data_IF_492915065798
#
_entry.id   IF_492915065798
#
_cell.length_a   1.000
_cell.length_b   1.000
_cell.length_c   1.000
_cell.angle_alpha   90.00
_cell.angle_beta   90.00
_cell.angle_gamma   90.00
#
_symmetry.space_group_name_H-M   'P 1'
#
loop_
_entity.id
_entity.type
_entity.pdbx_description
1 polymer ?
#
# COMPACT_ATOMS: atom_id res chain seq x y z
N UNK A 1 -13.97 -19.33 -37.08
CA UNK A 1 -12.47 -19.63 -36.96
C UNK A 1 -11.98 -19.18 -35.99
N UNK A 2 -12.25 -19.68 -34.02
CA UNK A 2 -11.57 -18.73 -33.57
C UNK A 2 -10.30 -19.28 -33.45
N UNK A 3 -9.45 -18.21 -33.49
CA UNK A 3 -7.89 -18.55 -33.09
C UNK A 3 -7.62 -18.23 -31.47
N UNK A 4 -7.28 -19.72 -30.99
CA UNK A 4 -6.95 -19.72 -29.91
C UNK A 4 -5.51 -19.52 -30.19
N UNK A 5 -5.36 -17.83 -29.63
CA UNK A 5 -3.78 -17.48 -29.41
C UNK A 5 -4.00 -18.73 -28.36
N UNK A 6 -2.92 -19.26 -27.92
CA UNK A 6 -2.32 -19.75 -27.01
C UNK A 6 -1.73 -18.83 -26.45
N UNK A 7 -1.97 -18.34 -25.16
CA UNK A 7 -0.64 -17.77 -24.14
C UNK A 7 0.84 -18.72 -23.74
N UNK A 8 1.12 -18.85 -24.48
CA UNK A 8 2.95 -19.12 -24.36
C UNK A 8 3.22 -18.13 -23.62
N UNK A 9 3.11 -18.09 -22.43
CA UNK A 9 4.06 -17.73 -21.52
C UNK A 9 5.03 -17.22 -21.68
N UNK A 10 5.45 -15.81 -21.12
CA UNK A 10 7.41 -15.70 -21.24
C UNK A 10 8.23 -16.15 -20.29
N UNK A 11 8.76 -16.84 -21.08
CA UNK A 11 10.10 -18.00 -20.61
C UNK A 11 11.31 -16.89 -20.63
N UNK A 12 11.68 -16.37 -19.38
CA UNK A 12 12.83 -15.44 -19.36
C UNK A 12 14.30 -16.16 -19.79
N UNK A 13 14.60 -17.46 -19.47
CA UNK A 13 15.95 -18.39 -19.94
C UNK A 13 16.07 -18.34 -21.64
N UNK A 14 15.42 -17.94 -22.38
CA UNK A 14 15.28 -17.45 -23.34
C UNK A 14 15.82 -16.37 -23.71
N UNK A 15 15.56 -15.18 -22.91
CA UNK A 15 15.65 -13.47 -23.16
C UNK A 15 17.09 -13.28 -22.97
N UNK A 16 17.58 -13.02 -24.38
CA UNK A 16 18.95 -12.00 -24.19
C UNK A 16 18.71 -10.67 -22.59
N UNK A 17 19.73 -9.91 -22.14
CA UNK A 17 19.95 -9.15 -21.29
C UNK A 17 19.21 -7.70 -21.90
N UNK A 18 19.24 -8.17 -23.58
CA UNK A 18 18.75 -6.53 -24.49
C UNK A 18 16.96 -6.78 -24.16
N UNK A 19 16.50 -8.00 -24.40
CA UNK A 19 15.18 -8.41 -24.62
C UNK A 19 14.41 -8.24 -22.50
N UNK A 20 15.60 -8.24 -22.17
CA UNK A 20 14.62 -8.20 -20.75
C UNK A 20 15.11 -6.40 -20.68
N UNK A 21 15.92 -5.85 -21.10
CA UNK A 21 15.55 -4.16 -20.80
C UNK A 21 14.78 -3.84 -22.16
N UNK A 22 14.01 -4.17 -22.87
CA UNK A 22 13.03 -3.74 -23.88
C UNK A 22 11.81 -4.54 -23.37
N UNK A 23 11.83 -4.90 -22.58
CA UNK A 23 10.94 -5.99 -21.67
C UNK A 23 10.54 -4.63 -20.96
N UNK A 24 11.14 -4.15 -19.83
CA UNK A 24 11.45 -3.76 -18.61
C UNK A 24 10.82 -2.40 -19.39
N UNK A 25 11.29 -1.51 -20.36
CA UNK A 25 11.00 -0.14 -20.69
C UNK A 25 9.70 -0.20 -21.48
N UNK A 26 9.41 -1.52 -21.90
CA UNK A 26 7.74 -1.63 -23.09
C UNK A 26 6.44 -2.42 -22.23
N UNK A 27 6.84 -3.07 -21.06
CA UNK A 27 5.72 -4.16 -20.56
C UNK A 27 5.71 -3.77 -19.16
N UNK A 28 6.28 -3.39 -18.52
CA UNK A 28 5.99 -3.02 -16.99
C UNK A 28 5.59 -1.67 -16.63
N UNK A 29 4.51 -1.84 -16.38
CA UNK A 29 4.00 -0.50 -16.26
C UNK A 29 4.18 -0.20 -14.62
N UNK A 30 4.88 1.43 -15.08
CA UNK A 30 5.51 2.20 -13.86
C UNK A 30 4.47 2.97 -13.02
N UNK A 31 3.33 2.62 -14.00
CA UNK A 31 2.30 3.88 -13.22
C UNK A 31 1.66 2.75 -11.59
N UNK A 32 1.10 4.13 -10.73
CA UNK A 32 0.69 3.50 -9.47
C UNK A 32 -0.34 2.53 -9.68
N UNK A 33 -0.47 1.46 -9.38
CA UNK A 33 -1.98 0.09 -9.66
C UNK A 33 -2.86 0.84 -8.82
N UNK A 34 -4.23 0.41 -9.30
CA UNK A 34 -5.22 0.75 -8.59
C UNK A 34 -5.44 0.35 -7.03
N UNK A 35 -5.18 -0.95 -7.06
CA UNK A 35 -5.19 -1.31 -5.41
C UNK A 35 -4.03 -0.64 -4.73
N UNK A 36 -3.57 -0.10 -4.85
CA UNK A 36 -2.96 0.63 -3.70
C UNK A 36 -3.24 1.99 -4.13
N UNK A 37 -3.76 2.41 -5.14
CA UNK A 37 -4.70 4.11 -4.96
C UNK A 37 -5.85 3.56 -4.11
N UNK A 38 -6.38 3.19 -3.80
CA UNK A 38 -7.61 2.06 -2.97
C UNK A 38 -7.19 2.45 -1.61
N UNK A 39 -6.26 1.23 -1.42
CA UNK A 39 -6.41 0.90 0.24
C UNK A 39 -5.36 2.24 0.59
N UNK A 40 -4.31 2.44 -0.34
CA UNK A 40 -3.02 2.97 0.59
C UNK A 40 -3.13 4.40 0.19
N UNK A 41 -3.77 4.63 -0.63
CA UNK A 41 -3.66 6.28 -0.94
C UNK A 41 -4.86 6.73 -0.16
N UNK A 42 -6.09 6.60 -0.97
CA UNK A 42 -7.70 7.05 -0.62
C UNK A 42 -8.13 6.46 0.50
N UNK A 43 -8.00 4.76 0.85
CA UNK A 43 -8.18 4.47 2.07
C UNK A 43 -7.38 4.44 3.37
N UNK A 44 -6.21 5.29 2.97
CA UNK A 44 -5.54 5.69 4.19
C UNK A 44 -6.34 6.60 5.33
N UNK A 45 -6.97 7.25 4.72
CA UNK A 45 -8.24 8.00 5.62
C UNK A 45 -9.43 7.04 5.69
N UNK A 46 -9.95 7.39 7.54
CA UNK A 46 -10.59 6.31 7.96
C UNK A 46 -11.92 6.48 7.11
N UNK A 47 -12.62 7.94 7.47
CA UNK A 47 -13.76 8.17 6.67
C UNK A 47 -14.00 8.36 5.31
N UNK A 48 -15.41 7.77 4.53
CA UNK A 48 -15.45 8.16 3.22
C UNK A 48 -15.24 9.53 2.52
N UNK A 49 -15.96 10.58 3.06
CA UNK A 49 -15.68 12.09 2.72
C UNK A 49 -13.86 12.23 2.57
N UNK A 50 -13.12 12.04 3.76
CA UNK A 50 -11.62 11.82 3.25
C UNK A 50 -11.18 10.96 2.64
N UNK A 51 -11.49 9.69 2.22
CA UNK A 51 -11.44 9.11 1.39
C UNK A 51 -11.39 9.96 -0.05
N UNK A 52 -12.44 10.12 -0.47
CA UNK A 52 -12.88 11.17 -1.19
C UNK A 52 -12.42 12.26 -1.74
N UNK A 53 -11.61 12.84 -0.54
CA UNK A 53 -11.58 14.32 -0.45
C UNK A 53 -10.25 13.79 -1.10
N UNK A 54 -9.13 13.14 -0.09
CA UNK A 54 -8.11 12.38 -0.96
C UNK A 54 -7.47 12.34 -2.47
N UNK A 55 -8.61 11.18 -2.67
CA UNK A 55 -8.34 11.49 -4.26
C UNK A 55 -9.16 11.92 -4.81
N UNK A 56 -9.68 13.21 -4.49
CA UNK A 56 -9.99 14.47 -5.21
C UNK A 56 -8.72 14.89 -5.49
N UNK A 57 -8.06 15.40 -4.70
CA UNK A 57 -6.32 16.11 -4.54
C UNK A 57 -5.72 15.19 -4.93
N UNK A 58 -5.39 13.86 -5.23
CA UNK A 58 -4.70 12.97 -5.90
C UNK A 58 -4.96 13.36 -7.76
N UNK A 59 -6.56 13.36 -7.99
CA UNK A 59 -6.79 13.24 -9.23
C UNK A 59 -6.08 15.07 -9.71
N UNK A 60 -6.41 16.02 -8.94
CA UNK A 60 -5.66 17.50 -9.87
C UNK A 60 -4.16 17.26 -9.99
N UNK A 61 -3.62 16.99 -8.92
CA UNK A 61 -2.17 16.57 -8.59
C UNK A 61 -1.62 15.91 -10.23
N UNK A 62 -2.61 14.89 -10.26
CA UNK A 62 -2.29 13.88 -11.89
C UNK A 62 -2.48 14.93 -12.94
N UNK A 63 -3.91 15.73 -13.10
CA UNK A 63 -4.24 16.25 -14.10
C UNK A 63 -3.19 17.11 -14.23
N UNK A 64 -2.75 18.31 -13.17
CA UNK A 64 -1.81 19.24 -13.25
C UNK A 64 -0.04 18.61 -13.96
N UNK A 65 0.33 17.70 -13.41
CA UNK A 65 1.53 16.81 -13.90
C UNK A 65 1.19 16.27 -15.33
N UNK A 66 0.00 15.83 -16.06
CA UNK A 66 -0.37 15.39 -17.21
C UNK A 66 0.01 16.80 -18.13
N UNK A 67 -0.68 18.33 -18.05
CA UNK A 67 -0.73 19.34 -18.53
C UNK A 67 0.99 19.82 -18.44
N UNK A 68 1.72 19.81 -17.66
CA UNK A 68 2.98 20.00 -17.65
C UNK A 68 3.68 19.21 -18.36
N UNK A 69 3.78 18.22 -18.32
CA UNK A 69 4.26 16.98 -19.12
C UNK A 69 3.88 17.28 -21.12
N UNK A 70 2.53 17.83 -20.84
CA UNK A 70 2.02 18.10 -22.31
C UNK A 70 2.66 19.02 -23.26
N UNK A 71 3.15 20.34 -21.93
CA UNK A 71 3.87 21.58 -22.31
C UNK A 71 5.89 21.23 -22.46
N UNK A 72 5.76 20.47 -21.85
CA UNK A 72 7.20 19.58 -22.10
C UNK A 72 7.52 19.04 -23.28
N UNK A 73 6.80 18.38 -23.88
CA UNK A 73 6.79 17.39 -25.11
C UNK A 73 6.57 18.76 -26.28
N UNK A 74 5.89 19.37 -26.22
CA UNK A 74 5.39 20.90 -26.80
C UNK A 74 7.13 21.69 -27.28
N UNK A 75 7.53 21.92 -25.69
CA UNK A 75 8.84 22.41 -25.92
C UNK A 75 9.72 21.56 -26.79
N UNK A 76 9.85 20.42 -26.66
CA UNK A 76 10.74 19.43 -27.25
C UNK A 76 10.64 18.76 -28.53
N UNK A 77 9.49 19.23 -29.01
CA UNK A 77 8.99 19.81 -30.25
C UNK A 77 9.54 20.63 -31.28
N UNK A 78 9.55 21.71 -30.78
CA UNK A 78 10.09 22.70 -30.75
C UNK A 78 11.69 22.92 -30.78
N UNK A 79 12.48 22.59 -30.09
CA UNK A 79 13.59 22.45 -29.82
C UNK A 79 14.26 21.51 -31.13
N UNK A 80 13.74 20.32 -31.15
CA UNK A 80 13.57 19.22 -32.48
C UNK A 80 13.32 19.81 -33.77
N UNK A 81 12.80 21.01 -34.06
CA UNK A 81 12.72 21.90 -35.19
C UNK A 81 14.02 22.16 -35.05
N UNK A 82 14.04 23.29 -34.24
CA UNK A 82 15.28 24.37 -34.63
C UNK A 82 16.42 23.61 -34.63
N UNK A 83 16.91 22.31 -33.68
CA UNK A 83 18.11 21.52 -33.97
C UNK A 83 18.13 20.57 -35.38
N UNK A 84 17.18 20.35 -35.93
CA UNK A 84 16.90 19.66 -37.20
C UNK A 84 17.42 21.25 -38.00
N UNK A 85 16.91 22.41 -38.20
CA UNK A 85 17.28 23.78 -38.66
C UNK A 85 18.73 24.02 -38.97
N UNK A 86 19.28 23.55 -37.86
CA UNK A 86 20.54 24.04 -37.30
C UNK A 86 21.42 22.80 -38.36
N UNK A 87 21.20 21.62 -38.17
CA UNK A 87 21.99 20.52 -38.76
C UNK A 87 22.07 20.90 -40.57
N UNK A 88 19.98 21.30 -40.91
CA UNK A 88 20.49 21.72 -42.22
C UNK A 88 21.36 22.11 -42.92
N UNK A 89 21.75 23.33 -41.95
CA UNK A 89 22.17 24.88 -42.19
C UNK A 89 24.15 24.48 -41.77
N UNK A 90 24.31 23.39 -41.03
CA UNK A 90 25.53 23.41 -40.50
C UNK A 90 26.35 22.82 -42.37
N UNK A 91 27.90 23.41 -41.75
CA UNK A 91 28.73 23.49 -43.19
C UNK A 91 30.13 21.92 -42.87
N UNK A 92 30.24 22.02 -41.50
CA UNK A 92 31.16 21.45 -41.15
C UNK A 92 30.77 19.82 -40.49
N UNK A 93 31.31 18.86 -40.67
CA UNK A 93 31.03 17.57 -40.81
C UNK A 93 31.45 17.09 -39.15
N UNK A 94 32.10 17.92 -38.40
CA UNK A 94 32.28 17.72 -37.19
C UNK A 94 30.88 18.16 -35.91
N UNK A 95 30.44 19.68 -36.98
CA UNK A 95 29.90 20.45 -36.30
C UNK A 95 27.84 19.48 -36.21
N UNK A 96 27.93 18.77 -37.75
CA UNK A 96 26.70 18.18 -37.73
C UNK A 96 27.09 16.90 -37.30
N UNK A 97 27.86 16.11 -36.49
CA UNK A 97 27.73 14.87 -35.57
C UNK A 97 28.00 15.58 -34.05
N UNK A 98 28.17 17.11 -33.56
CA UNK A 98 27.57 17.26 -32.48
C UNK A 98 25.92 17.41 -32.35
N UNK A 99 25.57 18.32 -33.38
CA UNK A 99 24.01 18.75 -33.92
C UNK A 99 23.27 17.11 -33.39
N UNK A 100 23.79 16.13 -34.93
CA UNK A 100 23.13 14.68 -34.80
C UNK A 100 23.05 14.30 -33.35
N UNK A 101 24.13 14.20 -32.37
CA UNK A 101 23.73 14.21 -30.84
C UNK A 101 22.53 14.44 -29.58
N UNK A 102 23.01 16.07 -30.32
CA UNK A 102 21.79 16.61 -29.42
C UNK A 102 20.54 15.99 -29.55
N UNK A 103 20.09 16.31 -31.35
CA UNK A 103 19.13 15.84 -31.82
C UNK A 103 18.49 14.04 -31.18
N UNK A 104 19.42 13.21 -30.71
CA UNK A 104 19.38 11.74 -30.26
C UNK A 104 18.67 12.63 -29.02
N UNK A 105 19.24 13.23 -28.27
CA UNK A 105 19.13 13.58 -26.75
C UNK A 105 17.85 13.89 -26.94
N UNK A 106 17.37 15.01 -27.98
CA UNK A 106 15.92 15.67 -27.62
C UNK A 106 14.71 14.64 -27.95
N UNK A 107 15.27 13.82 -29.06
CA UNK A 107 14.37 12.56 -29.14
C UNK A 107 13.70 11.96 -27.88
N UNK A 108 15.14 11.24 -27.67
CA UNK A 108 15.02 10.40 -26.12
C UNK A 108 14.21 10.99 -25.15
N UNK A 109 14.24 11.98 -24.80
CA UNK A 109 13.78 13.48 -23.80
C UNK A 109 12.55 13.30 -24.15
N UNK A 110 12.01 13.47 -25.29
CA UNK A 110 10.54 13.48 -26.08
C UNK A 110 10.29 11.99 -25.69
N UNK A 111 10.26 11.07 -25.78
CA UNK A 111 9.81 9.65 -26.20
C UNK A 111 10.01 9.83 -24.17
N UNK A 112 10.47 9.86 -23.54
CA UNK A 112 10.30 9.73 -22.14
C UNK A 112 9.20 10.87 -21.91
N UNK A 113 8.77 11.81 -22.03
CA UNK A 113 7.92 12.37 -21.54
C UNK A 113 6.41 11.85 -21.83
N UNK A 114 6.47 11.90 -23.31
CA UNK A 114 5.49 10.79 -23.97
C UNK A 114 5.22 9.60 -23.34
N UNK A 115 6.27 8.92 -22.70
CA UNK A 115 5.68 7.60 -22.09
C UNK A 115 5.11 7.90 -20.06
N UNK A 116 5.83 8.92 -19.94
CA UNK A 116 5.48 9.63 -18.80
C UNK A 116 3.96 9.97 -19.03
N UNK A 117 3.26 10.54 -19.86
CA UNK A 117 2.09 11.33 -20.04
C UNK A 117 1.42 10.27 -20.10
N UNK A 118 1.33 8.85 -20.91
CA UNK A 118 0.48 7.86 -20.72
C UNK A 118 0.70 6.85 -19.43
N UNK A 119 1.58 6.66 -18.70
CA UNK A 119 1.88 7.23 -17.47
C UNK A 119 0.61 7.29 -16.54
N UNK A 120 1.13 8.90 -16.57
CA UNK A 120 0.21 9.60 -15.87
C UNK A 120 -1.61 9.78 -16.10
N UNK A 121 -1.89 9.41 -17.46
CA UNK A 121 -3.06 9.22 -18.09
C UNK A 121 -3.64 8.04 -17.17
N UNK A 122 -2.88 6.48 -17.64
CA UNK A 122 -3.28 5.50 -16.73
C UNK A 122 -3.79 5.70 -15.20
N UNK A 123 -2.94 6.47 -14.29
CA UNK A 123 -3.38 6.79 -13.42
C UNK A 123 -4.77 7.79 -13.09
N UNK A 124 -4.82 8.89 -13.63
CA UNK A 124 -6.04 9.75 -13.95
C UNK A 124 -7.35 8.54 -14.05
N UNK A 125 -6.94 7.47 -14.94
CA UNK A 125 -8.05 6.98 -15.17
C UNK A 125 -8.78 6.05 -14.27
N UNK A 126 -7.51 5.38 -12.82
CA UNK A 126 -7.62 4.52 -12.05
C UNK A 126 -8.16 5.21 -10.63
N UNK A 127 -7.60 6.34 -10.71
CA UNK A 127 -8.16 7.58 -9.62
C UNK A 127 -9.70 8.00 -9.71
N UNK A 128 -10.13 8.12 -11.42
CA UNK A 128 -11.62 8.93 -11.47
C UNK A 128 -12.21 7.49 -11.38
N UNK A 129 -12.25 5.97 -11.86
CA UNK A 129 -12.63 5.12 -11.33
C UNK A 129 -13.00 4.55 -9.72
N UNK A 130 -11.81 4.64 -9.15
CA UNK A 130 -11.52 4.91 -7.40
C UNK A 130 -13.02 5.72 -6.72
N UNK A 131 -12.60 6.90 -7.43
CA UNK A 131 -13.74 8.27 -6.92
C UNK A 131 -15.59 7.68 -7.23
N UNK A 132 -15.46 6.94 -8.73
CA UNK A 132 -16.73 6.38 -8.94
C UNK A 132 -17.82 5.01 -7.92
N UNK A 133 -16.45 4.37 -7.95
CA UNK A 133 -16.62 2.87 -6.66
C UNK A 133 -16.98 3.69 -5.26
N UNK A 134 -16.21 4.93 -5.02
CA UNK A 134 -17.23 5.50 -3.74
C UNK A 134 -18.46 5.96 -3.74
N UNK A 135 -18.65 7.16 -4.76
CA UNK A 135 -19.75 7.61 -4.98
C UNK A 135 -21.19 7.02 -5.28
N UNK A 136 -21.08 5.85 -6.01
CA UNK A 136 -22.20 4.61 -6.40
C UNK A 136 -21.97 3.56 -5.23
N UNK A 137 -20.93 3.61 -4.73
CA UNK A 137 -21.11 2.54 -3.87
C UNK A 137 -21.70 2.90 -2.08
N UNK A 138 -22.72 2.30 -1.41
CA UNK A 138 -23.01 2.43 0.32
C UNK A 138 -22.45 3.65 0.92
N UNK A 139 -20.98 3.95 0.82
CA UNK A 139 -20.21 4.86 1.20
C UNK A 139 -20.50 6.49 0.60
N UNK A 140 -21.15 6.34 -0.65
CA UNK A 140 -21.00 7.83 -1.19
C UNK A 140 -22.25 8.70 -0.86
N UNK A 141 -23.10 8.28 0.22
CA UNK A 141 -24.24 8.27 0.82
C UNK A 141 -24.18 8.20 2.48
N UNK A 142 -24.22 10.10 2.63
CA UNK A 142 -24.58 9.85 4.47
C UNK A 142 -25.77 9.58 4.54
N UNK A 143 -26.36 8.87 6.30
CA UNK A 143 -26.76 8.45 6.65
C UNK A 143 -28.48 9.10 6.27
N UNK A 144 -28.33 10.69 6.36
CA UNK A 144 -29.21 11.55 6.11
C UNK A 144 -29.89 11.49 4.46
N UNK A 145 -29.33 10.96 3.74
CA UNK A 145 -29.21 10.78 2.18
C UNK A 145 -28.74 11.43 1.25
N UNK A 146 -27.56 12.74 2.16
CA UNK A 146 -26.94 13.31 1.36
C UNK A 146 -25.85 12.92 0.92
N UNK A 147 -25.66 12.95 -0.85
CA UNK A 147 -24.53 12.29 -1.26
C UNK A 147 -22.92 13.32 -0.95
N UNK A 148 -22.20 12.79 -0.80
CA UNK A 148 -20.87 12.84 -0.01
C UNK A 148 -20.44 14.11 -1.35
N UNK A 149 -20.90 13.63 -2.74
CA UNK A 149 -20.20 14.98 -3.57
C UNK A 149 -20.97 16.67 -3.10
N UNK A 150 -21.49 15.91 -2.30
CA UNK A 150 -22.49 17.78 -2.36
C UNK A 150 -22.27 18.35 -1.04
N UNK A 151 -21.24 17.73 -0.29
CA UNK A 151 -20.32 18.26 1.00
C UNK A 151 -19.43 18.97 0.24
N UNK A 152 -18.88 18.72 -0.80
CA UNK A 152 -17.50 19.86 -1.33
C UNK A 152 -18.53 21.14 -0.97
N UNK A 153 -17.47 22.62 -0.97
CA UNK A 153 -18.27 23.49 -1.41
C UNK A 153 -19.39 24.06 0.08
N UNK A 154 -19.93 23.10 1.02
CA UNK A 154 -20.83 23.10 2.36
C UNK A 154 -19.79 23.15 3.66
N UNK A 155 -19.41 24.39 3.47
CA UNK A 155 -18.68 24.95 4.24
C UNK A 155 -18.86 23.76 6.41
N UNK A 156 -19.87 24.31 6.78
CA UNK A 156 -20.45 23.64 7.75
C UNK A 156 -20.56 22.22 7.99
N UNK A 157 -20.75 21.60 6.90
CA UNK A 157 -20.72 20.15 6.35
C UNK A 157 -19.58 19.09 6.31
N UNK A 158 -18.49 20.27 5.99
CA UNK A 158 -16.88 20.27 5.81
C UNK A 158 -15.94 20.06 7.39
N UNK A 159 -16.69 20.65 7.77
CA UNK A 159 -16.30 21.33 9.75
C UNK A 159 -17.04 19.87 10.51
N UNK A 160 -18.09 19.89 10.18
CA UNK A 160 -18.52 18.35 10.91
C UNK A 160 -17.82 17.06 10.52
N UNK A 161 -18.23 16.86 9.21
CA UNK A 161 -17.36 15.61 8.72
C UNK A 161 -15.69 15.51 9.15
N UNK A 162 -15.11 17.14 9.28
CA UNK A 162 -13.48 16.98 9.82
C UNK A 162 -13.48 16.67 11.43
N UNK A 163 -14.35 17.20 11.93
CA UNK A 163 -14.42 16.33 13.41
C UNK A 163 -14.73 15.18 13.17
N UNK A 164 -15.49 14.44 13.21
CA UNK A 164 -15.77 12.79 12.85
C UNK A 164 -14.66 12.31 12.41
N UNK A 165 -13.87 12.55 11.49
CA UNK A 165 -12.79 12.35 10.84
C UNK A 165 -11.94 12.59 11.95
N UNK A 166 -11.32 12.90 12.71
CA UNK A 166 -10.37 13.28 13.86
C UNK A 166 -11.12 12.41 15.17
N UNK A 167 -12.34 12.70 15.04
CA UNK A 167 -12.41 11.38 16.54
C UNK A 167 -12.50 9.76 15.99
N UNK A 168 -12.59 9.77 14.86
CA UNK A 168 -12.23 8.25 14.31
C UNK A 168 -10.89 8.04 14.31
N UNK A 169 -9.91 8.53 13.90
CA UNK A 169 -8.71 8.90 13.59
C UNK A 169 -8.10 8.87 14.91
N UNK A 170 -8.08 9.56 15.87
CA UNK A 170 -7.20 9.49 17.12
C UNK A 170 -7.69 8.37 18.10
N UNK A 171 -9.09 7.52 17.82
CA UNK A 171 -9.86 6.24 18.40
C UNK A 171 -8.94 5.28 17.60
N UNK A 172 -8.62 5.01 16.46
CA UNK A 172 -7.97 4.08 16.02
C UNK A 172 -6.44 4.03 16.63
N UNK A 173 -5.83 5.35 16.62
CA UNK A 173 -4.35 5.64 16.85
C UNK A 173 -4.24 4.88 18.43
N UNK A 174 -5.16 5.59 18.76
CA UNK A 174 -5.04 4.98 20.55
C UNK A 174 -5.25 3.50 21.00
N UNK A 175 -6.44 2.98 20.43
CA UNK A 175 -6.50 1.25 19.99
C UNK A 175 -5.19 0.46 20.27
N UNK A 176 -4.71 0.94 18.84
CA UNK A 176 -3.38 0.37 18.58
C UNK A 176 -1.90 -0.15 19.45
N UNK A 177 -2.26 1.98 20.06
CA UNK A 177 -1.43 1.87 21.05
C UNK A 177 -1.67 1.13 22.29
N UNK A 178 -2.96 1.13 22.59
CA UNK A 178 -3.21 -0.10 23.80
C UNK A 178 -3.32 -1.26 23.48
N UNK A 179 -3.23 -1.94 22.52
CA UNK A 179 -3.07 -3.02 21.98
C UNK A 179 -1.83 -3.57 21.96
N UNK A 180 -1.06 -2.92 21.36
CA UNK A 180 0.79 -2.77 21.49
C UNK A 180 1.23 -2.64 22.50
N UNK A 181 0.81 -1.93 23.70
CA UNK A 181 1.82 -1.72 25.14
C UNK A 181 0.44 -1.23 26.00
N UNK A 182 -0.78 -1.58 26.00
CA UNK A 182 -1.28 -1.51 27.50
C UNK A 182 -2.03 0.03 27.63
N UNK A 183 -1.01 1.04 27.21
CA UNK A 183 -1.90 2.55 27.25
C UNK A 183 -1.89 3.17 26.07
N UNK A 184 -2.63 4.32 26.49
CA UNK A 184 -2.93 5.48 25.37
C UNK A 184 -1.15 5.91 25.37
N UNK A 185 -0.83 6.51 24.18
CA UNK A 185 0.34 7.42 23.95
C UNK A 185 0.26 9.39 24.27
N UNK A 186 1.42 9.77 24.80
CA UNK A 186 1.29 11.00 25.51
C UNK A 186 0.80 11.63 24.41
N UNK A 187 1.38 11.60 23.47
CA UNK A 187 0.60 12.50 21.97
C UNK A 187 -0.59 12.07 21.65
N UNK A 188 -1.11 10.68 21.32
CA UNK A 188 -2.72 10.66 21.39
C UNK A 188 -3.58 11.25 22.26
N UNK A 189 -3.01 10.71 23.25
CA UNK A 189 -3.86 11.48 24.93
C UNK A 189 -4.09 12.90 24.59
N UNK A 190 -3.11 13.68 24.61
CA UNK A 190 -2.79 15.45 24.77
C UNK A 190 -3.89 15.71 23.77
N UNK A 191 -3.72 15.12 21.98
CA UNK A 191 -4.48 15.47 20.96
C UNK A 191 -6.09 15.29 21.51
N UNK A 192 -6.75 13.87 21.87
CA UNK A 192 -7.86 13.59 22.83
C UNK A 192 -8.34 14.81 23.46
N UNK A 193 -7.60 14.93 24.52
CA UNK A 193 -7.81 16.18 25.63
C UNK A 193 -8.01 17.64 25.06
N UNK A 194 -8.12 17.65 24.17
CA UNK A 194 -7.86 19.36 23.46
C UNK A 194 -9.35 19.33 22.53
N UNK A 195 -9.51 18.35 22.23
CA UNK A 195 -10.89 17.76 21.59
C UNK A 195 -12.53 18.42 22.88
N UNK A 196 -13.61 18.69 21.92
CA UNK A 196 -14.99 19.28 22.95
C UNK A 196 -15.28 17.95 23.63
N UNK A 197 -15.54 17.95 25.16
CA UNK A 197 -15.95 17.07 25.90
C UNK A 197 -17.00 15.61 25.31
N UNK A 198 -17.69 16.15 24.53
CA UNK A 198 -18.76 15.15 23.67
C UNK A 198 -17.62 14.28 22.66
N UNK A 199 -16.44 14.91 21.86
CA UNK A 199 -16.12 14.01 21.38
C UNK A 199 -14.70 13.71 22.02
N UNK A 200 -14.50 13.65 23.19
CA UNK A 200 -13.64 13.01 24.08
C UNK A 200 -14.30 11.81 24.16
N UNK A 201 -15.53 11.96 25.09
CA UNK A 201 -15.87 10.62 25.24
C UNK A 201 -16.54 9.71 24.23
N UNK A 202 -16.66 9.91 23.26
CA UNK A 202 -17.06 9.47 21.72
C UNK A 202 -15.91 9.18 21.69
N UNK A 203 -14.20 9.63 21.33
CA UNK A 203 -12.77 9.00 20.73
C UNK A 203 -12.64 7.73 21.73
N UNK A 204 -12.98 7.95 23.54
CA UNK A 204 -12.03 7.03 24.35
C UNK A 204 -13.20 5.78 24.24
N UNK A 205 -14.49 5.84 24.16
CA UNK A 205 -15.19 5.23 23.67
C UNK A 205 -15.43 4.03 22.49
N UNK A 206 -14.87 4.14 21.59
CA UNK A 206 -14.49 4.04 20.09
C UNK A 206 -13.62 3.23 20.20
N UNK A 207 -12.26 4.04 20.89
CA UNK A 207 -10.78 3.40 21.16
C UNK A 207 -11.31 1.75 22.23
N UNK A 208 -11.76 2.26 23.44
CA UNK A 208 -12.32 1.12 24.24
C UNK A 208 -13.03 -0.47 23.98
N UNK A 209 -13.94 0.27 23.06
CA UNK A 209 -14.86 -0.87 22.07
C UNK A 209 -13.92 -1.52 21.08
N UNK A 210 -12.96 -0.71 20.36
CA UNK A 210 -11.93 -1.59 19.67
C UNK A 210 -11.31 -2.44 19.93
N UNK A 211 -10.51 -1.83 21.02
CA UNK A 211 -9.21 -2.84 21.96
C UNK A 211 -10.22 -4.17 22.59
N UNK A 212 -11.47 -3.83 22.77
CA UNK A 212 -12.06 -5.42 23.53
C UNK A 212 -12.01 -6.57 22.47
N UNK A 213 -12.65 -5.96 21.43
CA UNK A 213 -13.21 -6.66 20.32
C UNK A 213 -11.89 -7.02 19.65
N UNK A 214 -11.14 -6.39 18.95
CA UNK A 214 -10.18 -7.35 18.60
C UNK A 214 -8.74 -7.65 19.49
N UNK A 215 -8.71 -7.76 21.02
CA UNK A 215 -8.01 -8.66 21.88
C UNK A 215 -8.79 -9.59 21.74
N UNK A 216 -9.84 -9.46 22.58
CA UNK A 216 -10.62 -11.13 22.50
C UNK A 216 -10.49 -12.03 21.01
N UNK A 217 -10.91 -11.15 20.16
CA UNK A 217 -10.52 -11.95 18.68
C UNK A 217 -9.30 -12.92 18.89
N UNK A 218 -8.17 -11.56 18.92
CA UNK A 218 -6.79 -12.25 18.65
C UNK A 218 -6.31 -13.24 19.70
N UNK A 219 -6.95 -13.03 21.33
CA UNK A 219 -7.03 -14.16 21.79
C UNK A 219 -7.69 -15.58 21.60
N UNK A 220 -8.49 -15.79 20.69
CA UNK A 220 -9.27 -17.23 20.16
C UNK A 220 -8.07 -17.29 19.23
N UNK A 221 -8.22 -16.76 18.39
CA UNK A 221 -6.99 -17.16 16.87
C UNK A 221 -5.82 -17.68 17.49
N UNK A 222 -5.03 -16.91 18.40
CA UNK A 222 -4.34 -17.01 19.37
C UNK A 222 -4.30 -19.15 19.59
N UNK A 223 -5.45 -19.07 20.86
CA UNK A 223 -5.86 -20.51 21.23
C UNK A 223 -5.90 -21.25 20.26
N UNK A 224 -6.10 -21.35 19.41
CA UNK A 224 -6.72 -22.11 17.68
C UNK A 224 -5.21 -22.50 16.96
N UNK A 225 -5.12 -21.43 16.87
CA UNK A 225 -3.15 -21.60 16.43
C UNK A 225 -2.28 -22.48 17.48
N UNK A 226 -2.51 -22.26 18.60
CA UNK A 226 -1.79 -23.05 19.96
C UNK A 226 -2.32 -24.73 19.98
N UNK A 227 -3.52 -25.05 19.39
CA UNK A 227 -4.38 -26.28 19.20
C UNK A 227 -3.77 -26.71 18.01
N UNK A 228 -4.11 -25.71 16.90
CA UNK A 228 -3.32 -26.70 15.66
C UNK A 228 -2.44 -27.24 16.00
N UNK A 229 -1.16 -26.31 16.15
CA UNK A 229 0.24 -26.63 16.47
C UNK A 229 0.40 -28.01 17.16
N UNK A 230 -0.17 -28.37 18.56
CA UNK A 230 -0.19 -29.27 19.31
C UNK A 230 -0.62 -30.08 18.74
N UNK A 231 -1.78 -30.51 17.73
CA UNK A 231 -1.77 -31.63 16.45
C UNK A 231 -0.74 -31.83 15.69
N UNK A 232 0.52 -31.06 15.78
CA UNK A 232 1.13 -30.89 14.52
C UNK A 232 0.58 -30.29 13.01
N UNK A 233 -0.40 -29.65 13.14
CA UNK A 233 -0.98 -29.11 11.82
C UNK A 233 -0.69 -27.59 11.91
N UNK A 234 -0.01 -27.24 10.89
CA UNK A 234 -0.04 -26.00 9.94
C UNK A 234 -0.92 -25.62 8.75
N UNK A 235 -1.82 -24.64 8.81
CA UNK A 235 -2.52 -24.57 7.21
C UNK A 235 -1.33 -24.61 6.08
N UNK A 236 -1.25 -25.10 5.09
CA UNK A 236 -0.45 -24.96 4.12
C UNK A 236 -1.02 -23.64 3.33
N UNK A 237 -1.73 -22.72 3.54
CA UNK A 237 -2.11 -21.30 2.66
C UNK A 237 -0.83 -20.23 3.90
N UNK A 238 -1.16 -20.53 4.87
CA UNK A 238 -0.24 -19.67 5.99
C UNK A 238 1.33 -20.17 6.18
N UNK A 239 1.82 -21.46 6.34
CA UNK A 239 2.71 -22.27 6.00
C UNK A 239 3.64 -21.01 4.74
N UNK A 240 3.07 -21.07 3.12
CA UNK A 240 3.15 -20.62 2.28
C UNK A 240 3.37 -18.73 2.69
N UNK A 241 2.33 -18.47 3.53
CA UNK A 241 2.78 -16.73 3.43
C UNK A 241 3.95 -16.38 4.29
N UNK A 242 3.76 -17.31 5.69
CA UNK A 242 4.91 -17.07 6.47
C UNK A 242 6.17 -17.56 5.74
N UNK A 243 6.52 -18.02 4.98
CA UNK A 243 7.83 -18.35 4.46
C UNK A 243 7.58 -16.74 3.39
N UNK A 244 6.80 -16.32 2.57
CA UNK A 244 6.94 -15.02 1.95
C UNK A 244 7.29 -13.58 2.62
N UNK A 245 6.87 -13.74 4.49
CA UNK A 245 7.23 -12.77 5.32
C UNK A 245 8.54 -12.66 5.70
N UNK A 246 9.33 -13.89 5.12
CA UNK A 246 11.12 -14.06 5.36
C UNK A 246 10.99 -14.95 6.75
N UNK A 247 9.93 -15.78 7.24
CA UNK A 247 10.04 -16.57 8.27
C UNK A 247 10.64 -17.59 7.71
N UNK A 248 11.60 -18.69 8.98
CA UNK A 248 12.47 -19.65 8.79
C UNK A 248 11.79 -20.79 9.05
N UNK A 249 11.80 -21.79 7.98
CA UNK A 249 11.46 -22.98 7.65
C UNK A 249 11.04 -24.09 9.10
N UNK A 250 12.40 -23.72 9.62
CA UNK A 250 11.95 -24.42 11.39
C UNK A 250 11.59 -23.87 11.81
N UNK A 251 11.40 -22.42 12.56
CA UNK A 251 10.47 -22.01 13.24
C UNK A 251 8.65 -22.05 12.25
N UNK A 252 8.20 -22.35 11.12
CA UNK A 252 7.45 -22.60 10.42
C UNK A 252 6.88 -24.27 10.90
N UNK A 253 7.79 -25.45 11.23
CA UNK A 253 7.58 -26.06 11.44
C UNK A 253 6.13 -27.34 11.90
N UNK A 254 5.66 -27.77 11.50
CA UNK A 254 4.86 -28.71 12.37
C UNK A 254 5.01 -28.97 13.80
N UNK A 255 6.43 -29.24 14.05
CA UNK A 255 6.73 -29.55 15.00
C UNK A 255 7.73 -28.81 15.70
N UNK A 256 7.25 -27.16 15.41
CA UNK A 256 8.32 -26.27 16.69
C UNK A 256 7.60 -26.74 17.96
N UNK A 257 6.69 -27.39 18.86
CA UNK A 257 6.87 -27.61 20.09
C UNK A 257 6.86 -29.05 20.18
N UNK A 258 7.54 -29.91 19.54
CA UNK A 258 7.87 -31.41 19.69
C UNK A 258 9.39 -30.90 20.62
N UNK A 259 9.81 -29.83 20.38
CA UNK A 259 11.48 -29.93 21.19
C UNK A 259 11.60 -29.52 22.93
N UNK A 260 10.64 -29.28 22.87
CA UNK A 260 10.50 -29.38 24.46
C UNK A 260 9.90 -30.44 25.77
N UNK A 261 9.01 -31.08 24.98
CA UNK A 261 8.25 -31.73 25.93
C UNK A 261 9.13 -33.24 26.30
N UNK A 262 10.05 -33.54 25.10
CA UNK A 262 10.87 -34.73 25.81
C UNK A 262 12.70 -34.06 26.79
N UNK A 263 13.11 -32.97 26.33
CA UNK A 263 13.47 -32.34 27.41
C UNK A 263 13.22 -31.72 28.28
N UNK A 264 12.17 -31.50 28.74
CA UNK A 264 11.43 -31.04 30.29
C UNK A 264 11.54 -32.32 31.47
N UNK A 265 10.88 -33.12 29.92
CA UNK A 265 10.80 -34.87 30.82
C UNK A 265 12.10 -35.12 31.31
N UNK A 266 13.25 -35.04 30.90
CA UNK A 266 14.53 -35.40 31.01
C UNK A 266 15.24 -34.72 32.32
N UNK A 267 14.62 -33.76 32.46
CA UNK A 267 15.07 -32.12 33.80
C UNK A 267 14.34 -32.73 34.38
N UNK A 268 12.71 -33.30 34.78
CA UNK A 268 11.93 -33.30 35.83
C UNK A 268 12.62 -34.80 36.07
N UNK A 269 12.89 -36.01 35.58
CA UNK A 269 13.33 -36.87 35.48
C UNK A 269 14.68 -37.32 36.31
N UNK A 270 15.76 -36.48 36.12
CA UNK A 270 16.83 -36.43 36.64
C UNK A 270 16.70 -35.18 37.67
N UNK A 271 16.18 -34.31 38.05
CA UNK A 271 16.06 -33.76 39.25
C UNK A 271 15.41 -34.33 39.98
N UNK A 272 14.59 -35.66 40.17
CA UNK A 272 14.10 -36.40 40.97
C UNK A 272 14.85 -37.52 41.44
N UNK A 273 15.69 -38.05 40.23
CA UNK A 273 16.54 -38.96 40.45
C UNK A 273 17.78 -38.43 41.49
N UNK A 274 18.27 -37.13 41.53
CA UNK A 274 19.18 -36.43 42.42
C UNK A 274 18.78 -36.42 44.05
N UNK A 275 17.67 -36.55 43.98
CA UNK A 275 17.00 -36.53 45.32
C UNK A 275 16.60 -37.97 46.17
N UNK A 276 16.22 -38.77 45.06
CA UNK A 276 16.70 -40.45 45.80
C UNK A 276 17.75 -40.55 46.12
N UNK A 277 19.19 -40.38 45.33
CA UNK A 277 20.32 -40.55 45.43
C UNK A 277 21.34 -39.76 46.72
N UNK A 278 20.70 -38.49 47.13
CA UNK A 278 20.75 -37.62 48.31
C UNK A 278 20.50 -38.11 49.55
N UNK A 279 19.28 -38.73 49.65
CA UNK A 279 18.80 -39.80 50.69
C UNK A 279 18.87 -40.90 51.49
N UNK A 280 20.05 -41.61 50.63
CA UNK A 280 20.64 -42.56 51.53
C UNK A 280 22.17 -42.49 51.84
N UNK A 281 22.20 -41.54 52.36
CA UNK A 281 23.30 -41.11 52.35
C UNK A 281 23.86 -40.34 54.20
#
# INVERSE_FOLDING_TARGET
MENDMKDDGIVIENMTDTDLIEFANNKVDGSVPKFKLKHFVGGSLITPFHHLKQLMLELRIRQDSFLHIEWEIKRKELEELVEREKLANATNDIEKKYIEIDLMQIVKDKKRHTESQEGALREKDRILECIREICDGPQGTLPDGTKLMDVFGNKELEEELERQHWVTRLAKQASMEMLAYGKIGTGNMDAIAMMAPKEIDECLKLTSDYVVRVGTGMGLLTEKSINDLKLGYVPPENKEKMEQMGISKEFISEKMLESDVDKNNTLINNKYKDLKDNSDG
#
